data_IF_278562943010
#
_entry.id   IF_278562943010
#
_cell.length_a   1.000
_cell.length_b   1.000
_cell.length_c   1.000
_cell.angle_alpha   90.00
_cell.angle_beta   90.00
_cell.angle_gamma   90.00
#
_symmetry.space_group_name_H-M   'P 1'
#
loop_
_entity.id
_entity.type
_entity.pdbx_description
1 polymer ?
#
# COMPACT_ATOMS: atom_id res chain seq x y z
N UNK A 1 -9.20 -79.49 28.41
CA UNK A 1 -8.62 -79.10 26.99
C UNK A 1 -7.64 -78.01 27.30
N UNK A 2 -6.58 -77.90 27.65
CA UNK A 2 -5.47 -78.72 27.06
C UNK A 2 -4.71 -77.80 25.31
N UNK A 3 -3.89 -76.64 25.79
CA UNK A 3 -2.93 -76.76 25.15
C UNK A 3 -2.72 -76.56 23.80
N UNK A 4 -2.24 -75.57 22.97
CA UNK A 4 -0.43 -75.65 21.90
C UNK A 4 -1.21 -75.08 20.44
N UNK A 5 -0.60 -73.70 20.26
CA UNK A 5 -0.27 -73.55 18.90
C UNK A 5 0.26 -71.99 19.42
N UNK A 6 1.26 -72.43 19.76
CA UNK A 6 3.00 -72.09 18.90
C UNK A 6 2.79 -70.92 17.74
N UNK A 7 3.12 -69.96 18.75
CA UNK A 7 4.31 -69.02 17.70
C UNK A 7 4.70 -69.12 16.40
N UNK A 8 4.05 -68.78 15.55
CA UNK A 8 4.91 -68.07 14.12
C UNK A 8 5.54 -66.55 13.97
N UNK A 9 6.45 -66.59 14.53
CA UNK A 9 7.66 -65.79 14.76
C UNK A 9 7.80 -66.09 12.92
N UNK A 10 7.35 -65.69 12.23
CA UNK A 10 8.00 -65.70 10.82
C UNK A 10 8.01 -63.87 10.45
N UNK A 11 9.68 -63.76 10.74
CA UNK A 11 10.20 -62.92 10.59
C UNK A 11 9.66 -62.60 8.72
N UNK A 12 9.20 -61.58 8.22
CA UNK A 12 9.31 -60.86 7.37
C UNK A 12 9.69 -59.11 7.38
N UNK A 13 10.89 -59.60 7.75
CA UNK A 13 11.83 -58.38 8.08
C UNK A 13 13.01 -58.51 6.49
N UNK A 14 11.53 -58.54 5.52
CA UNK A 14 12.41 -58.71 4.23
C UNK A 14 12.11 -57.32 3.19
N UNK A 15 13.14 -56.74 3.58
CA UNK A 15 13.18 -55.32 2.48
C UNK A 15 11.77 -54.92 1.92
N UNK A 16 11.65 -53.55 3.17
CA UNK A 16 11.22 -52.85 2.42
C UNK A 16 12.16 -51.72 2.61
N UNK A 17 13.37 -51.90 1.66
CA UNK A 17 14.10 -50.55 0.67
C UNK A 17 12.79 -50.05 0.66
N UNK A 18 12.56 -49.21 1.46
CA UNK A 18 11.96 -47.65 0.50
C UNK A 18 12.67 -47.14 -0.18
N UNK A 19 13.01 -47.35 -0.69
CA UNK A 19 13.93 -46.35 -2.22
C UNK A 19 12.98 -45.30 -2.45
N UNK A 20 13.49 -44.56 -1.19
CA UNK A 20 13.74 -42.92 -1.06
C UNK A 20 14.29 -42.43 -2.77
N UNK A 21 13.32 -43.05 -3.54
CA UNK A 21 13.76 -42.19 -4.78
C UNK A 21 13.35 -40.77 -4.61
N UNK A 22 15.01 -40.02 -4.97
CA UNK A 22 14.84 -38.59 -4.84
C UNK A 22 14.20 -38.32 -5.88
N UNK A 23 13.00 -37.56 -6.09
CA UNK A 23 12.44 -36.51 -6.71
C UNK A 23 13.06 -35.94 -7.66
N UNK A 24 13.11 -35.62 -8.77
CA UNK A 24 13.33 -35.17 -10.01
C UNK A 24 12.68 -32.93 -10.07
N UNK A 25 13.78 -32.17 -10.22
CA UNK A 25 13.65 -31.35 -9.56
C UNK A 25 12.07 -30.71 -10.02
N UNK A 26 11.57 -31.20 -11.05
CA UNK A 26 10.09 -31.38 -11.68
C UNK A 26 9.23 -31.70 -10.97
N UNK A 27 9.93 -33.11 -10.45
CA UNK A 27 8.69 -33.18 -9.38
C UNK A 27 8.21 -32.64 -8.31
N UNK A 28 9.23 -32.39 -7.57
CA UNK A 28 9.93 -31.34 -6.41
C UNK A 28 9.06 -30.10 -6.78
N UNK A 29 8.99 -29.39 -7.81
CA UNK A 29 8.44 -28.00 -8.27
C UNK A 29 6.65 -28.16 -8.51
N UNK A 30 6.56 -29.28 -8.99
CA UNK A 30 4.96 -29.43 -9.25
C UNK A 30 4.40 -29.89 -7.76
N UNK A 31 5.03 -30.55 -7.14
CA UNK A 31 4.59 -31.04 -5.93
C UNK A 31 4.86 -29.93 -4.63
N UNK A 32 5.16 -28.72 -4.85
CA UNK A 32 5.47 -27.13 -4.29
C UNK A 32 4.15 -26.66 -4.65
N UNK A 33 3.69 -26.40 -6.14
CA UNK A 33 2.43 -25.87 -6.62
C UNK A 33 0.90 -26.36 -5.94
N UNK A 34 1.20 -27.56 -6.35
CA UNK A 34 -0.01 -28.59 -5.51
C UNK A 34 -0.42 -28.11 -4.31
N UNK A 35 0.66 -27.71 -3.13
CA UNK A 35 0.67 -27.62 -1.93
C UNK A 35 0.52 -25.92 -1.99
N UNK A 36 0.97 -25.89 -2.58
CA UNK A 36 0.66 -23.97 -2.39
C UNK A 36 -0.59 -24.04 -2.79
N UNK A 37 -1.29 -24.45 -3.75
CA UNK A 37 -2.69 -24.24 -3.83
C UNK A 37 -3.86 -24.99 -2.96
N UNK A 38 -3.35 -26.31 -2.10
CA UNK A 38 -4.00 -26.55 -0.93
C UNK A 38 -4.07 -25.73 0.26
N UNK A 39 -3.29 -25.13 0.46
CA UNK A 39 -2.69 -23.46 1.04
C UNK A 39 -3.58 -22.83 0.36
N UNK A 40 -3.81 -22.21 -0.55
CA UNK A 40 -4.52 -20.81 -0.86
C UNK A 40 -6.56 -21.67 -0.22
N UNK A 41 -6.56 -23.18 -0.49
CA UNK A 41 -8.14 -23.45 -0.23
C UNK A 41 -8.16 -22.70 1.15
N UNK A 42 -7.42 -23.67 2.38
CA UNK A 42 -7.31 -22.98 3.60
C UNK A 42 -7.15 -22.38 4.02
N UNK A 43 -7.06 -21.14 3.46
CA UNK A 43 -5.93 -19.67 3.60
C UNK A 43 -7.46 -18.85 3.06
N UNK A 44 -8.37 -19.39 2.10
CA UNK A 44 -9.46 -18.66 1.96
C UNK A 44 -10.54 -18.86 2.95
N UNK A 45 -10.67 -20.35 3.22
CA UNK A 45 -11.60 -20.58 4.40
C UNK A 45 -11.23 -20.17 5.77
N UNK A 46 -10.06 -19.90 6.46
CA UNK A 46 -9.80 -19.56 6.92
C UNK A 46 -10.11 -18.19 7.50
N UNK A 47 -9.95 -16.95 6.33
CA UNK A 47 -10.32 -15.89 6.37
C UNK A 47 -12.05 -15.81 5.91
N UNK A 48 -12.37 -16.62 6.15
CA UNK A 48 -14.25 -16.57 5.80
C UNK A 48 -15.18 -16.30 7.62
N UNK A 49 -16.01 -15.47 7.80
CA UNK A 49 -16.55 -15.56 8.25
C UNK A 49 -17.22 -16.99 9.10
N UNK A 50 -17.53 -17.09 10.18
CA UNK A 50 -18.44 -17.96 10.52
C UNK A 50 -19.86 -18.54 10.34
N UNK A 51 -20.45 -19.50 9.76
CA UNK A 51 -21.47 -19.18 8.94
C UNK A 51 -23.11 -18.64 9.70
N UNK A 52 -22.68 -18.54 11.16
CA UNK A 52 -23.66 -17.71 11.85
C UNK A 52 -23.62 -16.65 11.67
N UNK A 53 -22.53 -15.97 11.35
CA UNK A 53 -21.97 -14.46 11.51
C UNK A 53 -22.26 -14.00 9.42
N UNK A 54 -22.36 -15.07 9.00
CA UNK A 54 -22.59 -15.03 7.50
C UNK A 54 -24.49 -14.40 7.66
N UNK A 55 -25.01 -15.55 8.04
CA UNK A 55 -26.52 -15.94 8.08
C UNK A 55 -27.46 -14.68 8.85
N UNK A 56 -26.61 -14.40 9.84
CA UNK A 56 -26.84 -12.88 10.57
C UNK A 56 -26.93 -11.30 9.73
N UNK A 57 -26.16 -11.54 8.81
CA UNK A 57 -25.45 -10.26 7.97
C UNK A 57 -26.20 -10.18 7.14
N UNK A 58 -26.41 -11.15 6.41
CA UNK A 58 -27.38 -11.50 5.13
C UNK A 58 -29.05 -10.94 5.93
N UNK A 59 -29.49 -11.90 7.14
CA UNK A 59 -30.68 -11.35 7.57
C UNK A 59 -30.64 -10.11 7.88
N UNK A 60 -30.11 -8.99 8.20
CA UNK A 60 -29.75 -7.55 8.29
C UNK A 60 -29.66 -6.70 7.01
N UNK A 61 -29.21 -7.42 5.77
CA UNK A 61 -29.00 -7.05 4.53
C UNK A 61 -27.07 -6.06 4.90
N UNK A 62 -26.85 -6.69 5.44
CA UNK A 62 -24.92 -6.10 5.38
C UNK A 62 -24.14 -7.02 5.10
N UNK A 63 -22.96 -6.57 4.34
CA UNK A 63 -22.24 -7.31 4.01
C UNK A 63 -21.01 -8.06 5.39
N UNK A 64 -20.49 -8.86 5.47
CA UNK A 64 -19.41 -9.22 7.00
C UNK A 64 -18.42 -9.64 6.12
N UNK A 65 -17.16 -9.72 6.77
CA UNK A 65 -15.62 -10.24 6.99
C UNK A 65 -15.00 -10.09 8.10
N UNK A 66 -13.73 -11.01 7.81
CA UNK A 66 -13.18 -11.57 9.02
C UNK A 66 -11.66 -10.49 8.56
N UNK A 67 -10.95 -9.64 9.77
CA UNK A 67 -10.11 -8.90 9.78
C UNK A 67 -9.44 -9.24 10.71
N UNK A 68 -7.77 -9.75 10.19
CA UNK A 68 -6.91 -10.64 10.84
C UNK A 68 -6.05 -9.67 11.40
N UNK A 69 -5.61 -10.03 12.95
CA UNK A 69 -4.53 -9.24 13.62
C UNK A 69 -3.15 -8.90 12.79
N UNK A 70 -2.86 -7.73 12.30
CA UNK A 70 -1.35 -8.07 11.81
C UNK A 70 -0.53 -8.07 12.42
N UNK A 71 -0.17 -8.30 13.74
CA UNK A 71 1.53 -8.65 14.12
C UNK A 71 1.47 -10.20 14.18
N UNK A 72 0.02 -10.85 14.57
CA UNK A 72 -0.02 -12.77 14.79
C UNK A 72 0.04 -13.19 13.32
N UNK A 73 -0.58 -12.57 12.13
CA UNK A 73 -0.65 -13.13 10.49
C UNK A 73 0.20 -13.02 9.48
N UNK A 74 0.61 -11.56 10.12
CA UNK A 74 1.53 -11.07 8.58
C UNK A 74 3.03 -12.83 8.62
N UNK A 75 3.08 -12.80 7.16
CA UNK A 75 4.25 -14.10 6.70
C UNK A 75 3.78 -14.81 7.20
N UNK A 76 2.59 -15.53 7.95
CA UNK A 76 2.41 -17.10 8.35
C UNK A 76 1.09 -17.46 7.50
N UNK A 77 0.52 -16.48 6.26
CA UNK A 77 -0.43 -17.08 5.26
C UNK A 77 0.92 -16.23 3.86
N UNK A 78 0.21 -17.32 2.96
CA UNK A 78 0.91 -17.04 1.18
C UNK A 78 0.08 -15.43 1.04
N UNK A 79 -1.08 -15.25 1.38
CA UNK A 79 -1.84 -14.05 1.11
C UNK A 79 -0.85 -12.93 1.91
N UNK A 80 -0.35 -11.32 1.21
CA UNK A 80 0.36 -10.25 1.41
C UNK A 80 -0.43 -9.91 2.81
N UNK A 81 -0.31 -9.78 3.95
CA UNK A 81 -0.72 -9.36 5.18
C UNK A 81 -1.45 -10.12 5.51
N UNK A 82 -1.51 -11.26 5.66
CA UNK A 82 -1.72 -12.30 6.56
C UNK A 82 -3.45 -12.13 6.90
N UNK A 83 -4.42 -11.46 5.86
CA UNK A 83 -5.66 -11.42 6.06
C UNK A 83 -5.77 -10.06 6.88
N UNK A 84 -4.63 -9.36 7.27
CA UNK A 84 -4.89 -7.97 8.38
C UNK A 84 -5.44 -6.94 7.19
N UNK A 85 -5.74 -6.79 6.50
CA UNK A 85 -6.02 -6.13 5.11
C UNK A 85 -7.18 -6.11 4.73
N UNK A 86 -8.02 -4.91 4.19
CA UNK A 86 -9.38 -5.49 3.52
C UNK A 86 -9.54 -4.77 2.52
N UNK A 87 -10.24 -5.34 1.49
CA UNK A 87 -10.61 -4.47 -0.06
C UNK A 87 -12.10 -4.53 0.11
N UNK A 88 -12.99 -3.33 0.25
CA UNK A 88 -14.58 -2.91 0.19
C UNK A 88 -15.23 -3.56 -1.46
N UNK A 89 -14.29 -2.82 -2.32
CA UNK A 89 -14.34 -2.89 -3.63
C UNK A 89 -13.45 -4.28 -4.16
N UNK A 90 -13.22 -4.60 -4.11
CA UNK A 90 -12.98 -6.27 -4.53
C UNK A 90 -12.97 -7.72 -3.70
N UNK A 91 -13.89 -7.40 -2.33
CA UNK A 91 -13.89 -8.37 -1.71
C UNK A 91 -12.12 -9.33 -1.45
N UNK A 92 -11.69 -8.44 -1.28
CA UNK A 92 -10.23 -9.21 -0.91
C UNK A 92 -9.56 -8.56 0.34
N UNK A 93 -8.53 -9.36 0.64
CA UNK A 93 -7.77 -9.70 2.05
C UNK A 93 -6.12 -9.31 1.05
N UNK A 94 -5.91 -9.42 -0.17
CA UNK A 94 -4.49 -9.14 -0.49
C UNK A 94 -4.28 -7.66 -0.34
N UNK A 95 -3.10 -7.50 0.52
CA UNK A 95 -3.02 -5.84 0.98
C UNK A 95 -2.49 -5.36 -0.56
N UNK A 96 -1.98 -5.98 -1.97
CA UNK A 96 -1.52 -5.62 -2.90
C UNK A 96 -3.24 -4.91 -3.73
N UNK A 97 -4.23 -5.35 -3.46
CA UNK A 97 -5.61 -5.49 -4.09
C UNK A 97 -6.38 -4.55 -3.46
N UNK A 98 -5.68 -2.84 -3.58
CA UNK A 98 -6.13 -1.87 -2.81
C UNK A 98 -6.83 -1.77 -1.68
N UNK A 99 -6.05 -1.90 -0.69
CA UNK A 99 -6.42 -2.30 0.85
C UNK A 99 -7.16 -1.29 1.56
N UNK A 100 -8.80 -0.89 1.60
CA UNK A 100 -9.35 0.32 2.20
C UNK A 100 -9.06 0.53 3.69
N UNK A 101 -8.84 -0.74 4.68
CA UNK A 101 -8.83 -0.93 6.33
C UNK A 101 -7.89 -2.20 6.04
N UNK A 102 -7.38 -1.69 7.71
CA UNK A 102 -6.55 -3.16 8.00
C UNK A 102 -6.25 -2.80 9.86
N UNK A 103 -5.92 -3.61 10.62
CA UNK A 103 -6.07 -4.19 11.99
C UNK A 103 -4.56 -4.33 12.46
N UNK A 104 -3.93 -3.64 12.84
CA UNK A 104 -2.87 -3.74 13.80
C UNK A 104 -2.81 -3.22 14.92
N UNK A 105 -2.45 -3.97 15.80
CA UNK A 105 -2.17 -3.09 17.25
C UNK A 105 -3.29 -2.97 17.93
N UNK A 106 -4.12 -3.77 17.53
CA UNK A 106 -5.69 -3.45 18.52
C UNK A 106 -6.79 -2.33 17.60
N UNK A 107 -5.80 -1.30 16.46
CA UNK A 107 -6.06 -0.33 16.08
C UNK A 107 -6.81 -0.74 14.42
N UNK A 108 -8.02 -0.09 14.07
CA UNK A 108 -8.06 0.14 12.40
C UNK A 108 -7.46 1.38 12.05
N UNK A 109 -6.45 0.81 10.63
CA UNK A 109 -6.05 1.76 10.26
C UNK A 109 -6.65 2.18 8.59
N UNK A 110 -6.43 2.97 7.74
CA UNK A 110 -6.50 3.33 6.45
C UNK A 110 -5.55 3.94 6.16
N UNK A 111 -5.15 5.00 4.37
CA UNK A 111 -4.28 5.02 3.98
C UNK A 111 -3.37 4.42 3.90
N UNK A 112 -2.59 3.53 3.23
CA UNK A 112 -1.39 2.32 3.14
C UNK A 112 -0.54 2.75 2.29
N UNK A 113 -0.95 3.24 0.80
CA UNK A 113 0.22 2.97 -0.41
C UNK A 113 0.58 4.51 -0.66
N UNK A 114 1.68 4.60 -0.94
CA UNK A 114 1.71 5.76 -1.91
C UNK A 114 1.01 7.45 -1.34
N UNK A 115 0.33 8.07 -2.32
CA UNK A 115 -0.43 8.88 -2.27
C UNK A 115 -1.60 9.23 -1.38
N UNK A 116 -2.21 7.14 -1.43
CA UNK A 116 -3.89 7.17 -0.55
C UNK A 116 -3.85 7.69 0.60
N UNK A 117 -4.97 8.01 1.15
CA UNK A 117 -5.28 8.16 2.50
C UNK A 117 -6.83 7.94 2.51
N UNK A 118 -7.43 8.34 4.16
CA UNK A 118 -8.63 8.22 4.58
C UNK A 118 -8.94 8.82 6.17
N UNK A 119 -10.32 8.75 6.21
CA UNK A 119 -10.67 9.25 7.47
C UNK A 119 -11.76 7.79 7.82
N UNK A 120 -11.23 7.83 9.01
CA UNK A 120 -12.00 7.26 9.91
C UNK A 120 -12.97 7.59 10.98
N UNK A 121 -13.76 7.85 11.82
CA UNK A 121 -14.14 8.10 12.92
C UNK A 121 -15.45 6.95 13.51
N UNK A 122 -15.58 7.46 14.57
CA UNK A 122 -15.91 6.17 15.83
C UNK A 122 -17.89 6.50 15.68
N UNK A 123 -18.17 5.71 16.07
CA UNK A 123 -19.81 7.06 16.38
C UNK A 123 -20.33 5.91 17.09
N UNK A 124 -19.87 5.19 18.10
CA UNK A 124 -20.16 4.88 19.40
C UNK A 124 -20.91 3.51 19.24
N UNK A 125 -22.02 3.40 19.86
CA UNK A 125 -22.35 2.07 20.12
C UNK A 125 -24.20 1.97 18.70
N UNK A 126 -24.02 2.88 17.92
CA UNK A 126 -25.38 3.27 17.06
C UNK A 126 -25.28 2.20 16.28
N UNK A 127 -26.73 1.73 16.02
CA UNK A 127 -27.18 0.11 14.88
C UNK A 127 -26.61 0.72 13.67
N UNK A 128 -25.69 -0.40 13.11
CA UNK A 128 -25.47 0.01 11.49
C UNK A 128 -26.46 0.28 10.66
N UNK A 129 -27.63 -0.34 10.87
CA UNK A 129 -28.62 0.03 10.36
C UNK A 129 -28.88 1.42 10.09
N UNK A 130 -28.66 2.31 11.32
CA UNK A 130 -29.08 3.87 11.03
C UNK A 130 -27.98 4.81 10.79
N UNK A 131 -26.66 4.00 10.64
CA UNK A 131 -25.78 4.70 9.94
C UNK A 131 -25.78 5.34 8.68
N UNK A 132 -26.28 6.67 8.26
CA UNK A 132 -26.85 7.21 7.27
C UNK A 132 -26.00 8.74 6.90
N UNK A 133 -26.23 9.14 5.72
CA UNK A 133 -25.38 10.76 5.29
C UNK A 133 -25.71 11.64 5.97
N UNK A 134 -26.95 11.48 6.70
CA UNK A 134 -27.39 12.68 7.13
C UNK A 134 -26.95 12.61 8.50
N UNK A 135 -26.32 11.64 8.98
CA UNK A 135 -25.43 11.91 10.32
C UNK A 135 -24.21 12.82 9.92
N UNK A 136 -23.55 13.92 11.39
CA UNK A 136 -23.19 14.80 10.82
C UNK A 136 -21.76 14.25 11.04
N UNK A 137 -21.26 13.21 11.34
CA UNK A 137 -20.14 13.04 11.43
C UNK A 137 -19.81 11.60 9.89
N UNK A 138 -20.58 11.66 9.51
CA UNK A 138 -21.02 11.02 7.89
C UNK A 138 -21.31 12.42 7.03
N UNK A 139 -21.96 13.04 6.94
CA UNK A 139 -22.23 14.41 6.25
C UNK A 139 -20.64 15.09 6.03
N UNK A 140 -19.61 15.73 6.68
CA UNK A 140 -18.35 15.90 5.93
C UNK A 140 -17.48 14.73 4.76
N UNK A 141 -18.14 13.35 5.65
CA UNK A 141 -17.02 12.56 4.12
C UNK A 141 -17.55 12.56 3.17
N UNK A 142 -19.09 12.70 3.45
CA UNK A 142 -20.22 12.92 1.93
C UNK A 142 -19.42 14.33 1.35
N UNK A 143 -19.44 15.37 1.58
CA UNK A 143 -19.21 16.50 1.07
C UNK A 143 -17.47 16.52 1.04
N UNK A 144 -16.49 15.91 1.39
CA UNK A 144 -15.24 16.07 1.00
C UNK A 144 -14.63 15.82 -0.33
N UNK A 145 -13.74 16.70 -0.62
CA UNK A 145 -13.10 16.92 -2.48
C UNK A 145 -12.03 16.39 -2.13
N UNK A 146 -11.53 15.35 -2.25
CA UNK A 146 -9.80 15.28 -2.29
C UNK A 146 -9.17 16.25 -3.54
N UNK A 147 -8.11 16.71 -2.69
CA UNK A 147 -7.03 17.38 -3.72
C UNK A 147 -6.15 16.58 -5.12
N UNK A 148 -5.98 16.65 -6.26
CA UNK A 148 -5.55 16.22 -6.84
C UNK A 148 -3.84 16.24 -6.72
N UNK A 149 -4.04 17.62 -6.32
CA UNK A 149 -2.05 18.01 -6.93
C UNK A 149 -1.40 17.23 -5.50
N UNK A 150 -0.78 16.48 -6.38
CA UNK A 150 -0.03 15.79 -5.09
C UNK A 150 0.64 16.33 -3.72
N UNK A 151 1.62 17.58 -3.59
CA UNK A 151 2.06 18.26 -2.77
C UNK A 151 0.77 18.17 -1.84
N UNK A 152 -0.56 18.74 -2.65
CA UNK A 152 -1.96 19.49 -1.38
C UNK A 152 -2.54 18.00 -0.65
N UNK A 153 -2.66 16.52 -1.55
CA UNK A 153 -2.18 15.21 -0.48
C UNK A 153 -1.60 14.97 -0.14
N UNK A 154 -0.25 15.47 0.40
CA UNK A 154 0.51 14.85 0.96
C UNK A 154 0.50 16.11 2.19
N UNK A 155 -0.25 17.40 2.19
CA UNK A 155 -0.73 18.16 3.36
C UNK A 155 -1.91 17.16 3.90
N UNK A 156 -3.13 16.79 3.34
CA UNK A 156 -4.22 16.21 3.91
C UNK A 156 -3.34 14.92 4.33
N UNK A 157 -3.03 14.18 3.60
CA UNK A 157 -2.67 12.45 4.43
C UNK A 157 -2.04 13.15 5.98
N UNK A 158 -1.02 14.04 5.64
CA UNK A 158 -0.80 14.23 7.14
C UNK A 158 -1.68 15.07 8.33
N UNK A 159 -2.35 15.56 8.05
CA UNK A 159 -3.79 16.44 8.46
C UNK A 159 -4.53 14.90 9.28
N UNK A 160 -4.73 14.26 8.69
CA UNK A 160 -5.71 12.58 8.71
C UNK A 160 -5.17 12.13 9.90
N UNK A 161 -4.32 12.45 10.54
CA UNK A 161 -3.63 11.98 12.08
C UNK A 161 -4.62 12.56 12.96
N UNK A 162 -5.18 13.72 13.05
CA UNK A 162 -6.15 14.27 13.71
C UNK A 162 -7.01 15.63 12.91
N UNK A 163 -7.47 15.57 12.20
CA UNK A 163 -8.66 15.85 11.65
C UNK A 163 -9.72 16.53 11.69
N UNK A 164 -9.86 17.70 13.02
CA UNK A 164 -11.02 18.12 13.68
C UNK A 164 -12.07 19.49 12.69
N UNK A 165 -13.42 18.65 12.49
CA UNK A 165 -14.42 19.38 11.67
C UNK A 165 -15.13 19.54 12.76
N UNK A 166 -15.35 21.12 13.29
CA UNK A 166 -16.69 21.26 13.87
C UNK A 166 -16.95 20.20 15.21
N UNK A 167 -15.54 19.99 15.84
CA UNK A 167 -15.64 18.94 16.68
C UNK A 167 -15.96 18.09 16.78
N UNK A 168 -15.91 17.70 15.66
CA UNK A 168 -15.75 15.72 15.05
C UNK A 168 -14.30 15.63 15.02
N UNK A 169 -13.70 14.63 15.17
CA UNK A 169 -12.07 13.84 15.14
C UNK A 169 -11.89 12.84 14.27
N UNK A 170 -11.70 13.01 12.90
CA UNK A 170 -11.40 12.14 12.13
C UNK A 170 -9.43 11.41 11.81
N UNK A 171 -9.55 10.28 12.02
CA UNK A 171 -8.23 9.80 11.87
C UNK A 171 -7.97 8.89 10.94
N UNK A 172 -6.26 8.51 10.54
CA UNK A 172 -6.00 7.32 9.96
C UNK A 172 -5.47 6.52 10.94
N UNK A 173 -6.21 6.32 12.06
CA UNK A 173 -6.02 5.08 13.18
C UNK A 173 -6.65 5.01 14.25
N UNK A 174 -7.69 4.47 14.95
CA UNK A 174 -8.97 4.03 15.47
C UNK A 174 -8.50 2.87 16.54
N UNK A 175 -8.72 2.80 17.49
CA UNK A 175 -8.99 1.65 18.25
C UNK A 175 -10.42 0.59 17.71
N UNK A 176 -9.75 -0.53 18.10
CA UNK A 176 -11.03 -1.45 17.38
C UNK A 176 -12.05 -2.46 18.96
N UNK A 177 -12.58 -1.16 18.78
CA UNK A 177 -13.79 -1.93 19.99
C UNK A 177 -14.86 -2.52 19.80
N UNK A 178 -15.52 -4.07 20.28
CA UNK A 178 -16.72 -4.70 19.50
C UNK A 178 -17.52 -3.89 19.95
N UNK A 179 -18.77 -4.15 19.18
CA UNK A 179 -20.04 -3.04 19.66
C UNK A 179 -20.47 -1.64 18.96
N UNK A 180 -18.65 -1.11 18.49
CA UNK A 180 -19.26 -0.07 17.93
C UNK A 180 -19.15 0.06 16.68
N UNK A 181 -19.94 1.31 16.34
CA UNK A 181 -20.69 1.61 14.59
C UNK A 181 -19.22 2.61 14.16
N UNK A 182 -18.80 2.59 13.09
CA UNK A 182 -17.87 3.31 12.25
C UNK A 182 -17.85 3.78 10.94
N UNK A 183 -17.41 4.93 10.61
CA UNK A 183 -17.98 5.36 9.07
C UNK A 183 -16.04 5.72 8.61
N UNK A 184 -16.17 5.14 7.20
CA UNK A 184 -14.50 5.61 6.65
C UNK A 184 -14.72 5.52 5.23
N UNK A 185 -14.00 6.76 5.01
CA UNK A 185 -14.02 7.19 3.64
C UNK A 185 -12.01 6.99 3.28
N UNK A 186 -12.37 5.79 2.41
CA UNK A 186 -10.87 5.66 1.77
C UNK A 186 -10.49 6.28 0.54
N UNK A 187 -9.37 6.92 0.44
CA UNK A 187 -9.01 7.55 -1.20
C UNK A 187 -7.85 6.79 -1.76
N UNK A 188 -8.33 5.72 -2.41
CA UNK A 188 -6.88 5.30 -3.47
C UNK A 188 -6.79 5.93 -4.41
N UNK A 189 -5.89 7.10 -5.03
CA UNK A 189 -6.01 7.14 -6.38
C UNK A 189 -5.45 6.17 -7.43
N UNK A 190 -6.09 6.49 -8.28
CA UNK A 190 -6.43 5.64 -9.58
C UNK A 190 -6.77 4.46 -9.32
N UNK A 191 -7.71 3.81 -8.55
CA UNK A 191 -8.25 3.08 -8.38
C UNK A 191 -9.90 3.52 -7.43
N UNK A 192 -9.89 3.97 -6.51
CA UNK A 192 -11.30 4.15 -6.08
C UNK A 192 -11.37 5.22 -4.79
N UNK A 193 -12.78 5.66 -4.84
CA UNK A 193 -12.70 6.34 -3.44
C UNK A 193 -14.15 6.19 -2.53
N UNK A 194 -14.20 5.67 -1.97
CA UNK A 194 -15.52 4.64 -0.89
C UNK A 194 -15.93 5.43 -0.03
N UNK A 195 -16.96 5.30 0.76
CA UNK A 195 -17.39 5.47 1.95
C UNK A 195 -18.28 4.50 2.42
N UNK A 196 -17.86 3.85 3.79
CA UNK A 196 -18.27 2.34 4.27
C UNK A 196 -18.63 3.24 5.64
N UNK A 197 -19.74 2.77 6.20
CA UNK A 197 -20.13 2.35 7.22
C UNK A 197 -20.19 0.87 8.06
N UNK A 198 -19.66 0.45 9.26
CA UNK A 198 -19.34 -0.94 9.67
C UNK A 198 -19.50 -0.93 10.90
N UNK A 199 -19.72 -1.91 11.50
CA UNK A 199 -19.86 -2.59 12.87
C UNK A 199 -18.96 -3.62 13.28
N UNK A 200 -18.31 -3.07 14.32
CA UNK A 200 -17.08 -4.32 14.78
C UNK A 200 -18.18 -5.15 15.30
N UNK A 201 -19.00 -6.31 14.99
CA UNK A 201 -19.41 -7.29 15.53
C UNK A 201 -19.22 -8.26 16.38
N UNK A 202 -18.27 -8.76 16.59
CA UNK A 202 -17.23 -9.57 17.61
C UNK A 202 -15.98 -9.35 17.03
N UNK A 203 -15.34 -10.21 18.24
CA UNK A 203 -13.20 -10.09 18.04
C UNK A 203 -13.57 -11.66 18.67
N UNK A 204 -12.40 -12.38 17.77
CA UNK A 204 -12.59 -14.19 18.21
C UNK A 204 -11.37 -14.19 18.80
N UNK A 205 -11.47 -15.14 19.71
CA UNK A 205 -9.99 -15.40 20.83
C UNK A 205 -8.83 -15.43 20.09
N UNK A 206 -8.92 -15.60 18.48
CA UNK A 206 -7.34 -15.49 18.03
C UNK A 206 -7.01 -14.18 17.79
N UNK A 207 -7.96 -12.53 18.05
CA UNK A 207 -7.71 -11.53 18.06
C UNK A 207 -8.50 -11.10 16.42
N UNK A 208 -8.69 -11.32 15.88
CA UNK A 208 -9.31 -11.55 14.58
C UNK A 208 -11.05 -10.45 15.08
N UNK A 209 -11.06 -9.68 14.05
CA UNK A 209 -12.35 -9.06 14.11
C UNK A 209 -13.58 -9.63 13.58
N UNK A 210 -15.01 -10.08 13.30
CA UNK A 210 -15.91 -9.81 12.75
C UNK A 210 -16.70 -9.00 12.16
N UNK A 211 -16.32 -8.05 10.96
CA UNK A 211 -16.76 -6.94 10.79
C UNK A 211 -17.97 -7.04 9.87
N UNK A 212 -19.52 -6.70 10.50
CA UNK A 212 -20.57 -6.03 9.24
C UNK A 212 -20.33 -4.58 8.73
N UNK A 213 -20.53 -4.62 7.51
CA UNK A 213 -20.46 -3.49 6.64
C UNK A 213 -21.36 -2.77 5.58
N UNK A 214 -21.66 -2.06 5.34
CA UNK A 214 -22.63 -1.59 4.32
C UNK A 214 -21.72 -0.52 3.77
N UNK A 215 -22.00 -0.38 1.88
CA UNK A 215 -21.57 0.65 1.00
C UNK A 215 -22.04 1.95 1.46
N UNK A 216 -22.28 2.90 1.53
CA UNK A 216 -22.98 4.28 1.75
C UNK A 216 -22.73 4.84 0.68
N UNK A 217 -21.78 5.44 -0.28
CA UNK A 217 -21.34 5.73 -1.59
C UNK A 217 -20.39 5.60 -2.27
N UNK A 218 -20.44 5.73 -3.18
CA UNK A 218 -19.15 5.31 -3.96
C UNK A 218 -18.94 6.83 -4.88
N UNK A 219 -17.24 7.41 -5.33
CA UNK A 219 -17.37 8.91 -5.37
C UNK A 219 -16.50 8.48 -7.04
N UNK A 220 -16.49 9.96 -7.18
CA UNK A 220 -15.35 9.42 -8.55
C UNK A 220 -14.24 9.44 -8.63
N UNK A 221 -13.30 8.55 -9.22
CA UNK A 221 -11.91 8.08 -8.72
C UNK A 221 -10.93 9.53 -8.61
N UNK A 222 -10.07 10.02 -7.96
CA UNK A 222 -9.69 10.84 -7.90
C UNK A 222 -8.34 10.16 -8.90
N UNK A 223 -7.41 11.43 -9.79
CA UNK A 223 -6.57 10.94 -10.05
C UNK A 223 -5.65 12.28 -9.76
N UNK A 224 -3.98 11.34 -9.63
CA UNK A 224 -2.82 12.37 -8.86
C UNK A 224 -2.40 13.01 -9.94
N UNK A 225 -2.71 14.06 -10.09
CA UNK A 225 -1.70 15.38 -10.63
C UNK A 225 -0.33 15.14 -9.79
N UNK A 226 0.83 14.41 -10.42
CA UNK A 226 1.96 15.34 -9.76
C UNK A 226 2.45 16.10 -10.90
N UNK A 227 3.09 17.35 -9.66
CA UNK A 227 3.69 18.11 -10.94
C UNK A 227 4.12 17.82 -11.92
N UNK A 228 3.31 17.97 -13.15
CA UNK A 228 4.12 18.22 -13.86
C UNK A 228 4.88 19.44 -13.89
N UNK A 229 6.34 19.00 -13.72
CA UNK A 229 7.35 20.69 -13.60
C UNK A 229 7.66 20.82 -15.03
N UNK A 230 5.89 21.88 -15.50
CA UNK A 230 5.81 22.34 -16.51
C UNK A 230 7.31 23.61 -16.82
N UNK A 231 8.68 22.56 -17.32
CA UNK A 231 9.34 22.99 -18.50
C UNK A 231 8.09 23.06 -19.19
N UNK A 232 7.99 24.67 -20.01
CA UNK A 232 6.85 24.44 -20.89
C UNK A 232 8.44 23.74 -21.83
N UNK A 233 8.21 22.78 -22.16
CA UNK A 233 8.88 22.54 -23.57
C UNK A 233 7.94 22.34 -24.97
N UNK A 234 7.90 22.76 -25.58
CA UNK A 234 6.79 23.23 -26.60
C UNK A 234 7.26 21.62 -27.26
N UNK A 235 6.04 20.81 -27.69
CA UNK A 235 5.82 19.78 -28.58
C UNK A 235 6.43 20.24 -29.51
N UNK A 236 7.86 19.43 -29.81
CA UNK A 236 8.56 18.81 -31.19
C UNK A 236 8.88 17.23 -31.31
N UNK A 237 8.29 17.28 -31.59
CA UNK A 237 8.89 15.81 -32.42
C UNK A 237 9.92 15.39 -33.10
N UNK A 238 10.46 14.53 -32.70
CA UNK A 238 11.92 14.07 -33.55
C UNK A 238 13.02 14.70 -32.57
N UNK A 239 14.01 14.58 -31.75
CA UNK A 239 14.97 13.81 -31.47
C UNK A 239 15.81 13.42 -30.06
N UNK A 240 16.20 12.06 -29.88
CA UNK A 240 16.43 11.04 -28.43
C UNK A 240 17.73 11.95 -27.94
N UNK A 241 18.32 12.78 -28.94
CA UNK A 241 19.71 13.26 -28.83
C UNK A 241 19.70 14.88 -27.66
N UNK A 242 18.25 15.36 -27.60
CA UNK A 242 17.83 16.74 -27.16
C UNK A 242 17.59 16.25 -25.75
N UNK A 243 16.78 15.12 -25.38
CA UNK A 243 16.72 14.19 -23.60
C UNK A 243 17.47 14.38 -22.95
N UNK A 244 18.53 13.52 -23.59
CA UNK A 244 20.12 13.61 -22.68
C UNK A 244 20.67 14.79 -22.25
N UNK A 245 20.19 15.66 -23.23
CA UNK A 245 21.00 16.81 -23.06
C UNK A 245 20.40 17.82 -21.94
N UNK A 246 19.19 17.64 -21.88
CA UNK A 246 18.33 18.61 -20.97
C UNK A 246 18.50 17.87 -19.41
N UNK A 247 18.38 16.31 -19.48
CA UNK A 247 18.90 15.59 -18.56
C UNK A 247 19.78 16.39 -17.61
N UNK A 248 20.96 15.56 -18.95
CA UNK A 248 22.44 16.36 -18.24
C UNK A 248 22.52 17.61 -17.90
N UNK A 249 21.81 18.57 -17.95
CA UNK A 249 21.65 20.13 -17.76
C UNK A 249 20.97 19.96 -16.27
N UNK A 250 20.11 19.19 -16.06
CA UNK A 250 19.15 19.35 -15.31
C UNK A 250 20.43 18.47 -13.66
N UNK A 251 20.88 17.78 -13.90
CA UNK A 251 22.12 16.73 -13.05
C UNK A 251 22.68 17.92 -12.56
N UNK A 252 23.64 19.08 -13.41
CA UNK A 252 24.49 19.64 -13.16
C UNK A 252 24.32 21.13 -12.20
N UNK A 253 22.86 21.18 -13.20
CA UNK A 253 22.31 22.44 -11.76
C UNK A 253 22.01 21.86 -10.64
N UNK A 254 21.57 20.57 -10.57
CA UNK A 254 21.47 19.98 -9.13
C UNK A 254 22.45 19.93 -8.63
N UNK A 255 23.50 19.20 -9.13
CA UNK A 255 25.04 19.00 -8.73
C UNK A 255 25.40 20.38 -7.61
N UNK A 256 25.01 21.62 -8.81
CA UNK A 256 25.82 22.94 -8.20
C UNK A 256 24.77 23.57 -7.02
N UNK A 257 23.36 23.71 -6.88
CA UNK A 257 23.35 24.12 -5.94
C UNK A 257 23.27 23.16 -4.73
N UNK A 258 23.45 21.56 -4.63
CA UNK A 258 23.60 21.07 -3.49
C UNK A 258 25.75 21.21 -3.08
N UNK A 259 26.14 22.11 -3.76
CA UNK A 259 27.42 22.61 -3.36
C UNK A 259 27.33 24.04 -3.04
N UNK A 260 26.25 24.70 -3.14
CA UNK A 260 26.14 26.23 -2.95
C UNK A 260 26.77 26.94 -3.44
N UNK A 261 26.43 26.44 -4.86
CA UNK A 261 27.09 27.16 -6.44
C UNK A 261 25.03 28.01 -7.11
N UNK A 262 25.20 28.92 -6.05
CA UNK A 262 23.65 29.54 -6.87
C UNK A 262 23.70 30.60 -8.37
N UNK A 263 24.80 30.60 -8.78
CA UNK A 263 24.96 31.57 -9.98
C UNK A 263 25.67 31.14 -10.61
N UNK A 264 25.06 29.83 -10.70
CA UNK A 264 25.74 28.67 -12.01
C UNK A 264 24.42 28.35 -12.96
N UNK A 265 24.90 28.26 -14.14
CA UNK A 265 24.22 27.90 -15.32
C UNK A 265 24.79 26.64 -15.98
N UNK A 266 24.42 25.76 -16.50
CA UNK A 266 25.23 24.78 -17.42
C UNK A 266 23.91 23.97 -19.11
N UNK A 267 24.95 24.52 -19.54
CA UNK A 267 24.10 23.95 -21.11
C UNK A 267 25.00 23.20 -21.59
N UNK A 268 23.86 21.53 -21.68
CA UNK A 268 25.08 20.56 -22.33
C UNK A 268 24.57 20.23 -23.67
N UNK A 269 25.65 19.72 -24.33
CA UNK A 269 25.61 19.37 -25.77
C UNK A 269 26.05 18.00 -25.49
N UNK A 270 25.64 16.93 -26.49
CA UNK A 270 25.94 15.63 -27.34
C UNK A 270 27.87 15.42 -26.46
N UNK A 271 28.49 16.52 -26.70
CA UNK A 271 30.14 16.47 -26.83
C UNK A 271 30.37 17.47 -25.79
N UNK A 272 29.76 18.83 -26.08
CA UNK A 272 30.75 19.20 -24.75
C UNK A 272 29.20 20.19 -23.83
N UNK A 273 29.48 20.57 -22.62
CA UNK A 273 29.08 21.28 -21.83
C UNK A 273 29.48 22.56 -21.43
N UNK A 274 28.90 23.94 -21.66
CA UNK A 274 29.01 25.27 -21.38
C UNK A 274 29.01 25.64 -20.12
N UNK A 275 29.80 25.99 -19.05
CA UNK A 275 29.75 26.42 -18.09
C UNK A 275 29.03 27.97 -18.02
N UNK A 276 28.45 28.73 -17.37
CA UNK A 276 27.92 30.53 -16.90
C UNK A 276 27.92 30.52 -15.73
N UNK A 277 28.30 32.01 -15.80
CA UNK A 277 28.24 32.54 -14.40
C UNK A 277 28.92 32.82 -13.46
N UNK A 278 29.16 33.06 -12.59
CA UNK A 278 29.77 33.41 -11.08
C UNK A 278 30.32 32.44 -9.83
N UNK A 279 31.51 32.92 -9.63
CA UNK A 279 31.65 31.61 -8.43
C UNK A 279 32.28 32.69 -7.34
N UNK A 280 32.20 32.07 -5.93
CA UNK A 280 32.59 32.70 -5.01
C UNK A 280 34.71 32.64 -5.50
N UNK A 281 35.32 33.49 -5.24
CA UNK A 281 37.07 33.99 -5.59
C UNK A 281 37.35 32.38 -5.16
N UNK A 282 38.61 32.01 -5.67
CA UNK A 282 38.80 30.50 -5.23
C UNK A 282 38.40 29.28 -5.43
N UNK A 283 36.63 29.34 -5.60
CA UNK A 283 36.08 28.41 -6.02
C UNK A 283 35.86 27.49 -7.87
N UNK A 284 36.79 28.30 -8.68
CA UNK A 284 36.70 28.11 -10.33
C UNK A 284 36.59 26.66 -10.24
N UNK A 285 37.76 26.06 -9.93
CA UNK A 285 38.40 24.80 -9.94
C UNK A 285 37.25 23.86 -9.14
N UNK A 286 36.89 24.21 -8.16
CA UNK A 286 35.78 23.17 -7.53
C UNK A 286 34.39 22.95 -8.54
N UNK A 287 33.85 24.06 -9.24
CA UNK A 287 32.37 24.25 -9.93
C UNK A 287 32.92 23.17 -11.60
N UNK A 288 34.10 23.79 -11.79
CA UNK A 288 34.49 22.79 -12.88
C UNK A 288 34.47 20.96 -13.02
N UNK A 289 35.51 21.32 -11.84
CA UNK A 289 35.68 20.01 -11.16
C UNK A 289 34.07 18.71 -11.12
N UNK A 290 33.01 19.62 -10.49
CA UNK A 290 32.16 18.89 -10.38
C UNK A 290 31.12 19.15 -11.97
N UNK A 291 31.26 19.74 -12.69
CA UNK A 291 30.78 19.71 -14.13
C UNK A 291 31.96 18.08 -14.52
N UNK A 292 33.17 18.25 -14.79
CA UNK A 292 33.77 16.81 -15.26
C UNK A 292 32.93 15.55 -14.35
N UNK A 293 33.11 15.29 -13.39
CA UNK A 293 32.60 14.29 -12.59
C UNK A 293 31.00 14.18 -13.04
N UNK A 294 30.46 14.96 -13.01
CA UNK A 294 29.03 14.73 -13.15
C UNK A 294 28.55 14.38 -15.15
N UNK A 295 29.55 15.23 -16.12
CA UNK A 295 28.98 15.13 -17.40
C UNK A 295 30.06 14.02 -17.84
N UNK A 296 30.75 13.88 -17.93
CA UNK A 296 31.84 12.76 -18.50
C UNK A 296 32.03 13.69 -19.97
N UNK A 297 31.71 14.71 -20.45
CA UNK A 297 32.33 15.34 -21.56
C UNK A 297 33.08 16.31 -21.27
N UNK A 298 33.46 16.91 -22.10
CA UNK A 298 34.41 18.43 -22.82
C UNK A 298 33.17 19.56 -21.41
N UNK A 299 34.69 20.39 -21.07
CA UNK A 299 33.62 21.07 -20.21
C UNK A 299 34.30 22.76 -21.27
N UNK A 300 33.75 23.51 -21.55
CA UNK A 300 33.75 24.94 -22.04
C UNK A 300 33.32 25.86 -20.58
N UNK A 301 34.65 26.22 -20.15
CA UNK A 301 34.49 27.08 -18.42
C UNK A 301 34.51 28.53 -19.03
N UNK A 302 33.22 29.16 -19.17
CA UNK A 302 33.11 30.84 -18.76
C UNK A 302 32.50 31.50 -17.56
N UNK A 303 32.97 30.51 -16.82
CA UNK A 303 32.74 30.89 -15.45
C UNK A 303 34.00 32.70 -15.01
N UNK A 304 33.23 32.90 -14.23
CA UNK A 304 34.00 34.55 -13.43
C UNK A 304 34.24 34.11 -12.04
N UNK A 305 35.22 35.04 -11.61
CA UNK A 305 35.55 34.38 -9.84
C UNK A 305 34.57 36.39 -9.61
N UNK A 306 33.75 36.29 -8.24
CA UNK A 306 33.40 37.72 -7.83
C UNK A 306 34.10 37.38 -6.16
#
# INVERSE_FOLDING_TARGET
MRYAFKIFVFVIFLASIINAQDLSREQKLQKILDLNNQIRILEKDFLLPDAKDLEKAQKENFNVVRLNPREKYDRKLLIKGGGSYYSFTKNSHNYQDIAQIGLEQNNLKVGFAGADYGFITDLGEIPLAEVSKEILEVSFLVNYKPPTNEPEVRLEQRKAHDYNVNGIIYKRNLPAVVGHAYVLRAISFDDADILVAFRIHRKDTDGSLIIFWKLLETFEIPHLKRNETTVNVPQVSANEVGVLDYVMTQALESAFEQKEFKDISAEATTTEVTLRGTVPKGKLADAVRIAQETAKRKIKNQLTEQ
#
